data_IF_455693178011
#
_entry.id   IF_455693178011
#
_cell.length_a   1.000
_cell.length_b   1.000
_cell.length_c   1.000
_cell.angle_alpha   90.00
_cell.angle_beta   90.00
_cell.angle_gamma   90.00
#
_symmetry.space_group_name_H-M   'P 1'
#
loop_
_entity.id
_entity.type
_entity.pdbx_description
1 polymer ?
#
# COMPACT_ATOMS: atom_id res chain seq x y z
N UNK A 1 7.63 -15.37 18.51
CA UNK A 1 7.57 -14.91 16.85
C UNK A 1 6.49 -14.41 16.60
N UNK A 2 5.94 -13.20 16.10
CA UNK A 2 4.96 -12.89 15.38
C UNK A 2 4.21 -13.89 14.45
N UNK A 3 2.99 -14.22 14.77
CA UNK A 3 2.07 -15.04 13.70
C UNK A 3 1.76 -14.76 12.56
N UNK A 4 2.06 -14.98 11.47
CA UNK A 4 1.45 -14.64 10.24
C UNK A 4 -0.11 -14.21 10.05
N UNK A 5 -0.35 -13.12 9.56
CA UNK A 5 -1.57 -13.14 9.09
C UNK A 5 -2.12 -13.83 7.78
N UNK A 6 -3.25 -14.38 7.80
CA UNK A 6 -4.17 -15.43 7.28
C UNK A 6 -5.28 -14.35 6.78
N UNK A 7 -5.21 -14.42 5.59
CA UNK A 7 -6.49 -13.88 4.77
C UNK A 7 -7.24 -14.86 4.22
N UNK A 8 -8.79 -14.45 3.68
CA UNK A 8 -9.65 -15.48 3.47
C UNK A 8 -10.35 -14.73 2.73
N UNK A 9 -11.08 -14.59 1.57
CA UNK A 9 -11.99 -14.20 0.62
C UNK A 9 -13.55 -15.25 1.40
N UNK A 10 -14.70 -14.55 1.26
CA UNK A 10 -15.88 -14.80 1.54
C UNK A 10 -17.10 -14.19 0.62
N UNK A 11 -17.76 -14.98 -0.15
CA UNK A 11 -18.72 -14.18 -0.88
C UNK A 11 -20.07 -14.67 -0.58
N UNK A 12 -21.14 -14.15 -0.02
CA UNK A 12 -22.48 -14.24 0.74
C UNK A 12 -23.08 -14.76 -0.82
N UNK A 13 -24.41 -15.05 0.26
CA UNK A 13 -25.44 -15.69 -1.04
C UNK A 13 -25.96 -14.36 -1.49
N UNK A 14 -26.11 -13.59 -1.22
CA UNK A 14 -26.76 -12.41 -1.16
C UNK A 14 -25.79 -11.68 -2.47
N UNK A 15 -24.40 -12.09 -2.79
CA UNK A 15 -23.43 -11.59 -3.38
C UNK A 15 -22.05 -10.42 -2.17
N UNK A 16 -22.71 -10.57 -1.44
CA UNK A 16 -21.90 -9.43 -0.54
C UNK A 16 -20.22 -10.06 -0.26
N UNK A 17 -19.24 -9.45 -0.81
CA UNK A 17 -18.03 -9.99 -0.41
C UNK A 17 -17.31 -9.42 0.60
N UNK A 18 -16.61 -10.42 1.50
CA UNK A 18 -16.23 -10.22 2.54
C UNK A 18 -14.49 -10.80 2.85
N UNK A 19 -13.60 -9.93 3.14
CA UNK A 19 -11.88 -10.15 2.95
C UNK A 19 -12.03 -10.28 4.73
N UNK A 20 -11.54 -11.56 5.36
CA UNK A 20 -11.44 -11.73 6.56
C UNK A 20 -9.74 -11.56 6.68
N UNK A 21 -9.45 -10.99 7.73
CA UNK A 21 -7.79 -11.23 7.88
C UNK A 21 -7.73 -11.73 9.50
N UNK A 22 -7.05 -12.72 9.78
CA UNK A 22 -7.04 -13.34 11.13
C UNK A 22 -5.87 -13.74 11.32
N UNK A 23 -5.28 -13.64 12.74
CA UNK A 23 -3.85 -13.82 13.82
C UNK A 23 -3.86 -15.06 14.18
N UNK A 24 -5.57 -15.40 14.67
CA UNK A 24 -5.64 -16.94 14.90
C UNK A 24 -7.07 -17.21 15.65
N UNK A 25 -7.55 -17.86 16.29
CA UNK A 25 -8.66 -18.28 15.80
C UNK A 25 -9.97 -17.19 17.13
N UNK A 26 -9.55 -16.27 17.77
CA UNK A 26 -10.12 -15.70 18.91
C UNK A 26 -10.77 -14.29 17.94
N UNK A 27 -11.86 -13.98 18.65
CA UNK A 27 -12.80 -12.78 17.76
C UNK A 27 -11.97 -11.69 17.96
N UNK A 28 -10.75 -11.03 18.90
CA UNK A 28 -10.25 -10.19 18.58
C UNK A 28 -9.01 -9.80 18.35
N UNK A 29 -9.03 -11.33 17.14
CA UNK A 29 -7.23 -11.40 16.11
C UNK A 29 -8.38 -11.53 14.92
N UNK A 30 -9.47 -11.15 14.72
CA UNK A 30 -9.74 -11.38 13.38
C UNK A 30 -10.64 -10.02 12.92
N UNK A 31 -10.52 -9.65 11.73
CA UNK A 31 -10.65 -8.16 11.37
C UNK A 31 -11.35 -8.64 9.91
N UNK A 32 -12.34 -8.57 10.28
CA UNK A 32 -13.68 -8.33 8.56
C UNK A 32 -13.79 -6.71 8.02
N UNK A 33 -13.73 -7.19 6.46
CA UNK A 33 -13.51 -5.59 5.53
C UNK A 33 -14.65 -6.73 4.87
N UNK A 34 -15.76 -5.70 4.67
CA UNK A 34 -16.75 -5.72 3.51
C UNK A 34 -16.68 -5.16 2.31
N UNK A 35 -16.87 -5.45 1.09
CA UNK A 35 -16.93 -4.52 -0.10
C UNK A 35 -18.62 -4.36 -0.92
N UNK A 36 -18.73 -3.24 -1.43
CA UNK A 36 -19.68 -3.33 -2.35
C UNK A 36 -19.13 -3.32 -3.61
N UNK A 37 -19.74 -4.21 -4.60
CA UNK A 37 -19.45 -4.96 -5.69
C UNK A 37 -20.89 -4.35 -6.43
N UNK A 38 -20.48 -3.69 -7.80
CA UNK A 38 -21.16 -3.62 -8.58
C UNK A 38 -22.18 -4.93 -9.74
N UNK A 39 -21.33 -6.04 -9.23
CA UNK A 39 -21.65 -7.14 -10.45
C UNK A 39 -21.52 -8.27 -9.32
N UNK A 40 -21.58 -9.34 -9.52
CA UNK A 40 -21.69 -10.60 -9.14
C UNK A 40 -20.08 -10.97 -9.15
N UNK A 41 -19.66 -11.43 -8.56
CA UNK A 41 -18.08 -11.52 -8.53
C UNK A 41 -17.77 -13.49 -8.00
N UNK A 42 -16.85 -13.75 -8.47
CA UNK A 42 -16.42 -14.65 -8.52
C UNK A 42 -15.03 -15.13 -7.38
N UNK A 43 -14.97 -16.56 -6.62
CA UNK A 43 -13.48 -16.47 -5.92
C UNK A 43 -11.86 -16.10 -6.77
N UNK A 44 -12.13 -16.64 -8.09
CA UNK A 44 -11.25 -16.11 -9.45
C UNK A 44 -10.88 -14.77 -9.50
N UNK A 45 -12.25 -13.67 -9.50
CA UNK A 45 -11.74 -12.45 -9.39
C UNK A 45 -11.20 -11.74 -8.54
N UNK A 46 -11.64 -12.19 -6.98
CA UNK A 46 -10.77 -11.58 -6.21
C UNK A 46 -9.24 -12.18 -5.99
N UNK A 47 -9.25 -13.42 -6.39
CA UNK A 47 -7.37 -13.40 -6.34
C UNK A 47 -6.93 -12.71 -7.37
N UNK A 48 -7.18 -12.49 -8.44
CA UNK A 48 -7.12 -11.79 -9.98
C UNK A 48 -6.50 -10.52 -9.12
N UNK A 49 -7.78 -9.83 -8.38
CA UNK A 49 -7.30 -8.52 -7.83
C UNK A 49 -6.01 -8.77 -6.80
N UNK A 50 -6.27 -9.45 -5.83
CA UNK A 50 -5.59 -9.48 -5.04
C UNK A 50 -3.74 -9.47 -5.65
N UNK A 51 -3.58 -10.58 -6.80
CA UNK A 51 -2.61 -10.51 -7.50
C UNK A 51 -2.45 -9.22 -8.25
N UNK A 52 -3.12 -8.44 -9.12
CA UNK A 52 -3.06 -7.04 -9.09
C UNK A 52 -2.40 -6.22 -8.44
N UNK A 53 -3.27 -5.89 -7.01
CA UNK A 53 -2.39 -5.26 -5.91
C UNK A 53 -1.41 -5.60 -5.55
N UNK A 54 -1.12 -6.73 -5.14
CA UNK A 54 0.41 -7.14 -5.31
C UNK A 54 1.34 -6.80 -6.11
N UNK A 55 0.86 -7.10 -7.25
CA UNK A 55 1.83 -6.48 -8.39
C UNK A 55 2.01 -4.93 -7.73
N UNK A 56 0.89 -4.30 -8.13
CA UNK A 56 1.42 -2.86 -7.62
C UNK A 56 2.09 -2.52 -6.69
N UNK A 57 2.15 -2.54 -5.07
CA UNK A 57 2.69 -2.97 -4.29
C UNK A 57 4.37 -3.19 -4.21
N UNK A 58 4.55 -4.23 -4.92
CA UNK A 58 5.74 -4.80 -5.36
C UNK A 58 6.48 -3.39 -5.86
N UNK A 59 5.83 -2.88 -6.97
CA UNK A 59 6.26 -2.27 -7.92
C UNK A 59 6.43 -0.59 -7.46
N UNK A 60 5.13 -0.43 -6.01
CA UNK A 60 5.77 0.97 -5.79
C UNK A 60 7.09 0.65 -4.51
N UNK A 61 6.99 -0.57 -3.73
CA UNK A 61 8.24 -0.39 -2.89
C UNK A 61 9.47 -0.58 -3.76
N UNK A 62 9.86 -0.73 -4.80
CA UNK A 62 10.90 -0.70 -5.72
C UNK A 62 11.09 0.59 -5.75
N UNK A 63 9.83 1.85 -6.31
CA UNK A 63 10.25 3.05 -6.35
C UNK A 63 10.61 3.91 -4.91
N UNK A 64 9.52 3.19 -3.92
CA UNK A 64 10.02 4.17 -2.66
C UNK A 64 11.14 4.01 -2.17
N UNK A 65 11.58 2.78 -2.79
CA UNK A 65 13.42 2.26 -2.15
C UNK A 65 14.35 3.39 -2.77
N UNK A 66 14.20 3.54 -4.63
CA UNK A 66 14.58 4.18 -4.93
C UNK A 66 14.60 5.53 -4.80
N UNK A 67 13.21 6.34 -4.12
CA UNK A 67 13.22 7.50 -3.98
C UNK A 67 14.03 7.60 -2.81
N UNK A 68 14.09 6.85 -1.42
CA UNK A 68 14.60 6.64 -0.68
C UNK A 68 16.07 7.08 -0.75
N UNK A 69 16.77 6.21 -1.42
CA UNK A 69 18.03 6.34 -1.85
C UNK A 69 18.83 7.54 -2.83
N UNK A 70 17.64 8.14 -3.19
CA UNK A 70 18.17 9.34 -4.20
C UNK A 70 17.83 10.13 -3.12
N UNK A 71 17.16 10.36 -1.93
CA UNK A 71 17.10 11.46 -0.92
C UNK A 71 18.51 11.60 0.12
N UNK A 72 18.85 10.22 0.08
CA UNK A 72 20.14 10.13 1.12
C UNK A 72 20.93 10.65 0.32
N UNK A 73 21.30 10.76 -1.10
CA UNK A 73 22.17 11.17 -1.78
C UNK A 73 22.70 12.55 -1.91
N UNK A 74 21.12 13.13 -1.89
CA UNK A 74 21.04 14.24 -2.02
C UNK A 74 20.98 15.13 -0.48
N UNK A 75 20.55 14.49 0.62
CA UNK A 75 20.87 14.60 2.02
C UNK A 75 22.37 14.66 2.30
N UNK A 76 23.28 13.49 1.72
CA UNK A 76 24.90 13.58 1.72
C UNK A 76 25.49 14.54 1.08
N UNK A 77 25.00 15.27 0.09
CA UNK A 77 25.60 16.52 -0.98
C UNK A 77 25.58 17.42 -0.42
N UNK A 78 24.34 17.70 0.27
CA UNK A 78 23.71 18.56 1.39
C UNK A 78 25.29 18.97 2.27
N UNK A 79 25.08 17.94 3.28
CA UNK A 79 25.76 17.70 4.60
C UNK A 79 27.20 18.47 3.77
N UNK A 80 27.54 17.59 3.23
CA UNK A 80 29.04 17.58 2.31
C UNK A 80 29.73 18.87 1.85
N UNK A 81 28.44 19.59 1.00
CA UNK A 81 28.57 20.79 0.83
C UNK A 81 28.61 21.98 1.78
N UNK A 82 27.94 21.78 2.45
CA UNK A 82 27.68 22.41 3.92
C UNK A 82 29.08 22.27 5.13
N UNK A 83 29.66 21.14 4.98
CA UNK A 83 31.25 20.75 5.92
C UNK A 83 32.26 21.64 4.72
N UNK A 84 31.89 22.04 3.58
CA UNK A 84 32.98 22.66 2.75
C UNK A 84 32.63 23.78 2.54
N UNK A 85 31.34 24.57 2.46
CA UNK A 85 31.27 25.89 2.92
C UNK A 85 32.20 26.12 4.22
N UNK A 86 31.93 25.87 5.36
CA UNK A 86 32.66 26.30 6.73
C UNK A 86 34.35 25.96 7.16
N UNK A 87 34.25 24.77 5.81
CA UNK A 87 36.12 24.75 6.06
C UNK A 87 36.80 25.69 5.25
N UNK A 88 37.67 26.14 6.38
CA UNK A 88 38.72 26.94 5.96
C UNK A 88 39.63 27.58 4.40
N UNK A 89 39.99 25.74 3.93
CA UNK A 89 40.23 25.44 3.03
C UNK A 89 39.59 25.86 2.01
N UNK A 90 38.40 26.08 1.76
CA UNK A 90 37.51 25.28 0.61
C UNK A 90 37.87 26.95 -0.64
N UNK A 91 37.78 26.76 -1.83
CA UNK A 91 37.96 27.63 -2.87
C UNK A 91 36.53 28.13 -2.72
N UNK A 92 36.62 29.68 -3.09
CA UNK A 92 35.39 30.35 -3.57
C UNK A 92 34.84 29.50 -4.30
N UNK A 93 33.24 29.28 -3.97
CA UNK A 93 32.49 29.12 -5.42
C UNK A 93 31.77 27.75 -5.14
N UNK A 94 32.59 26.84 -4.60
CA UNK A 94 31.89 25.17 -4.38
C UNK A 94 30.63 24.78 -3.68
N UNK A 95 30.81 26.03 -2.01
CA UNK A 95 29.49 26.04 -1.91
C UNK A 95 28.42 26.77 -1.99
N UNK A 96 28.46 27.43 -2.96
CA UNK A 96 27.34 28.37 -3.74
C UNK A 96 26.64 27.70 -5.09
N UNK A 97 27.61 26.65 -5.50
CA UNK A 97 27.14 25.86 -6.48
C UNK A 97 26.78 24.40 -6.30
N UNK A 98 27.35 23.70 -4.33
CA UNK A 98 25.79 23.33 -3.96
C UNK A 98 25.00 23.97 -3.83
N UNK A 99 24.38 24.50 -2.97
CA UNK A 99 23.53 25.48 -2.45
C UNK A 99 22.52 25.15 -3.76
N UNK A 100 22.95 25.91 -4.87
CA UNK A 100 22.22 26.22 -6.01
C UNK A 100 21.83 24.77 -6.55
N UNK A 101 22.33 23.72 -6.92
CA UNK A 101 22.14 22.59 -7.65
C UNK A 101 21.04 21.64 -6.13
N UNK A 102 21.24 21.69 -4.91
CA UNK A 102 20.47 21.12 -3.83
C UNK A 102 19.14 21.70 -3.54
N UNK A 103 19.08 22.96 -4.15
CA UNK A 103 17.53 23.24 -3.37
C UNK A 103 16.94 23.31 -4.38
N UNK A 104 17.15 22.99 -5.93
CA UNK A 104 16.11 22.60 -7.10
C UNK A 104 15.98 21.19 -6.89
N UNK A 105 17.17 20.47 -6.62
CA UNK A 105 16.22 18.84 -6.24
C UNK A 105 15.66 18.47 -5.07
N UNK A 106 15.63 19.04 -3.95
CA UNK A 106 14.59 19.10 -2.99
C UNK A 106 13.21 19.60 -2.93
N UNK A 107 12.98 20.65 -3.72
CA UNK A 107 12.09 21.01 -4.59
C UNK A 107 11.28 19.80 -5.15
N UNK A 108 11.90 19.28 -6.37
CA UNK A 108 11.66 18.52 -7.30
C UNK A 108 11.37 17.13 -6.81
N UNK A 109 11.91 16.86 -5.72
CA UNK A 109 12.16 15.70 -5.10
C UNK A 109 10.74 15.53 -3.51
N UNK A 110 10.31 16.87 -3.23
CA UNK A 110 9.08 16.74 -2.54
C UNK A 110 7.83 17.08 -3.27
N UNK A 111 8.03 17.61 -5.04
CA UNK A 111 6.65 17.38 -5.07
C UNK A 111 6.55 16.30 -6.11
N UNK A 112 7.67 15.34 -6.63
CA UNK A 112 7.09 14.67 -7.27
C UNK A 112 6.81 13.50 -6.05
N UNK A 113 7.24 13.54 -4.97
CA UNK A 113 6.39 12.27 -4.03
C UNK A 113 5.51 12.90 -3.63
N UNK A 114 4.72 13.61 -3.69
CA UNK A 114 3.34 14.02 -3.39
C UNK A 114 2.53 13.86 -4.75
N UNK A 115 3.22 13.75 -6.01
CA UNK A 115 2.59 13.38 -7.50
C UNK A 115 2.49 11.73 -7.22
N UNK A 116 3.40 11.31 -7.10
CA UNK A 116 3.49 9.83 -6.78
C UNK A 116 2.91 9.40 -5.73
N UNK A 117 2.46 9.74 -4.73
CA UNK A 117 1.73 9.06 -3.82
C UNK A 117 0.14 9.24 -4.13
N UNK A 118 -0.49 10.52 -4.98
CA UNK A 118 -1.54 10.61 -5.60
C UNK A 118 -2.29 9.96 -6.30
N UNK A 119 -1.27 9.96 -7.31
CA UNK A 119 -1.52 8.88 -8.52
C UNK A 119 -1.44 7.78 -7.95
N UNK A 120 -0.76 6.58 -6.79
CA UNK A 120 -0.82 5.73 -6.95
C UNK A 120 -2.49 5.18 -5.84
N UNK A 121 -2.88 6.44 -4.74
CA UNK A 121 -4.23 5.87 -4.25
C UNK A 121 -5.08 6.06 -5.50
N UNK A 122 -4.83 6.89 -6.20
CA UNK A 122 -5.94 6.87 -7.38
C UNK A 122 -5.59 5.60 -8.53
N UNK A 123 -4.38 5.21 -8.83
CA UNK A 123 -3.99 3.79 -9.65
C UNK A 123 -4.96 2.26 -8.78
N UNK A 124 -4.52 2.71 -7.32
CA UNK A 124 -5.30 1.64 -6.62
C UNK A 124 -6.50 1.19 -6.66
N UNK A 125 -7.56 2.71 -6.30
CA UNK A 125 -9.05 3.12 -6.65
C UNK A 125 -9.38 2.29 -7.81
N UNK A 126 -8.92 2.98 -8.95
CA UNK A 126 -8.92 2.06 -10.55
C UNK A 126 -8.88 0.82 -10.22
N UNK A 127 -7.97 -0.02 -9.43
CA UNK A 127 -7.60 -1.57 -9.70
C UNK A 127 -8.92 -1.94 -9.15
N UNK A 128 -8.90 -1.43 -8.17
CA UNK A 128 -10.50 -1.94 -7.38
C UNK A 128 -11.98 -2.11 -8.39
N UNK A 129 -11.89 -0.45 -8.85
CA UNK A 129 -13.34 -0.38 -9.57
C UNK A 129 -13.20 -1.10 -11.16
N UNK A 130 -12.05 -1.26 -11.43
CA UNK A 130 -11.85 -2.14 -12.92
C UNK A 130 -12.03 -3.75 -12.44
N UNK A 131 -12.01 -4.02 -11.44
CA UNK A 131 -12.30 -5.65 -10.72
C UNK A 131 -13.97 -5.78 -10.59
N UNK A 132 -15.05 -4.24 -10.20
CA UNK A 132 -16.02 -4.07 -9.86
C UNK A 132 -16.39 -3.78 -8.63
N UNK A 133 -15.24 -3.34 -8.02
CA UNK A 133 -15.64 -2.66 -6.62
C UNK A 133 -15.42 -1.31 -6.71
N UNK A 134 -17.68 -0.65 -5.79
CA UNK A 134 -18.02 0.14 -6.33
C UNK A 134 -17.38 1.06 -5.37
N UNK A 135 -17.48 0.57 -3.53
CA UNK A 135 -16.77 1.30 -2.35
C UNK A 135 -15.06 1.01 -1.87
N UNK A 136 -14.73 2.32 -0.95
CA UNK A 136 -13.45 1.82 -0.45
C UNK A 136 -13.63 0.57 0.89
N UNK A 137 -13.15 -0.45 1.04
CA UNK A 137 -12.94 -1.17 2.35
C UNK A 137 -13.37 -0.65 3.39
N UNK A 138 -15.43 -1.56 3.97
CA UNK A 138 -15.57 -0.98 5.06
C UNK A 138 -15.22 -1.67 6.11
N UNK A 139 -14.50 -1.78 7.17
CA UNK A 139 -14.70 -2.33 8.28
C UNK A 139 -15.90 -2.80 9.06
N UNK A 140 -16.22 -4.02 9.14
CA UNK A 140 -17.79 -4.51 9.97
C UNK A 140 -17.15 -5.36 11.00
N UNK A 141 -18.13 -5.22 11.74
CA UNK A 141 -18.05 -6.23 13.14
C UNK A 141 -17.96 -7.88 13.24
N UNK A 142 -17.58 -8.27 13.91
CA UNK A 142 -17.61 -9.69 13.90
C UNK A 142 -18.50 -10.58 13.69
N UNK A 143 -19.11 -10.51 14.58
CA UNK A 143 -20.74 -11.09 14.70
C UNK A 143 -21.46 -11.04 13.28
N UNK A 144 -21.82 -9.86 12.72
CA UNK A 144 -22.06 -9.43 11.45
C UNK A 144 -21.49 -10.08 10.41
N UNK A 145 -20.31 -10.20 10.40
CA UNK A 145 -19.55 -10.86 9.35
C UNK A 145 -19.15 -12.32 9.52
N UNK A 146 -19.64 -13.06 10.68
CA UNK A 146 -19.80 -14.00 11.17
C UNK A 146 -21.38 -14.42 10.60
N UNK A 147 -22.33 -13.59 10.69
CA UNK A 147 -23.81 -14.17 10.08
C UNK A 147 -23.64 -14.47 8.85
N UNK A 148 -23.14 -13.67 8.20
CA UNK A 148 -22.55 -13.25 6.82
C UNK A 148 -21.87 -14.81 5.83
N UNK A 149 -21.24 -15.21 6.84
CA UNK A 149 -20.48 -16.17 6.38
C UNK A 149 -20.45 -17.55 6.60
N UNK A 150 -21.31 -17.80 7.91
CA UNK A 150 -22.04 -19.14 8.10
C UNK A 150 -23.57 -19.01 7.65
N UNK A 151 -23.83 -17.94 6.64
CA UNK A 151 -25.14 -18.05 6.05
C UNK A 151 -24.95 -19.10 4.72
N UNK A 152 -25.94 -20.29 4.79
CA UNK A 152 -26.40 -21.33 3.63
C UNK A 152 -25.77 -20.63 1.96
N UNK A 153 -25.68 -20.83 1.32
CA UNK A 153 -25.13 -20.45 0.04
C UNK A 153 -23.79 -19.31 0.15
N UNK A 154 -22.87 -19.21 1.15
CA UNK A 154 -21.98 -18.52 1.19
C UNK A 154 -20.68 -19.69 0.93
N UNK A 155 -19.68 -18.98 -0.11
CA UNK A 155 -18.48 -19.58 -1.16
C UNK A 155 -17.74 -18.64 -0.19
N UNK A 156 -16.63 -19.93 0.82
CA UNK A 156 -15.17 -19.49 1.52
C UNK A 156 -13.95 -20.21 0.20
N UNK A 157 -13.34 -18.71 0.46
CA UNK A 157 -12.20 -19.25 -0.80
C UNK A 157 -10.92 -19.99 0.23
N UNK A 158 -10.06 -20.40 -0.46
CA UNK A 158 -8.49 -20.78 0.40
C UNK A 158 -8.63 -19.84 1.19
N UNK A 159 -7.39 -19.96 2.43
CA UNK A 159 -6.99 -19.46 3.55
C UNK A 159 -5.75 -19.23 2.90
N UNK A 160 -4.76 -17.97 2.64
CA UNK A 160 -3.29 -17.38 2.09
C UNK A 160 -2.47 -17.18 3.17
N UNK A 161 -1.51 -17.25 3.70
CA UNK A 161 -0.73 -16.63 5.06
C UNK A 161 -0.03 -15.64 4.14
N UNK A 162 -0.22 -14.15 4.76
CA UNK A 162 0.50 -13.33 4.30
C UNK A 162 1.11 -12.77 5.62
N UNK A 163 2.52 -12.15 4.95
CA UNK A 163 3.83 -11.62 5.71
C UNK A 163 3.39 -10.41 5.93
N UNK A 164 3.18 -9.99 6.88
CA UNK A 164 3.39 -8.22 7.16
C UNK A 164 4.77 -7.83 6.69
N UNK A 165 4.21 -7.17 5.35
CA UNK A 165 4.82 -6.20 4.29
C UNK A 165 5.08 -4.94 5.47
#
# INVERSE_FOLDING_TARGET
>A
MKQPWQVQWHIGADGTVIKQRSKGEEAHEQLYGRYDVNRRLELSDLYALDERLRRHDVSFLWLSRAMLLVSGLVAVALVAGLILAFWPIAAPGVSATLLIVSVPMIVILVVSTGLISSTMVRRRKRIGRDAGFESDYSTIAASEARAIIDAPGTVSGRKVSVEKV
#
